data_IF_728119160214
#
_entry.id   IF_728119160214
#
_cell.length_a   1.000
_cell.length_b   1.000
_cell.length_c   1.000
_cell.angle_alpha   90.00
_cell.angle_beta   90.00
_cell.angle_gamma   90.00
#
_symmetry.space_group_name_H-M   'P 1'
#
loop_
_entity.id
_entity.type
_entity.pdbx_description
1 polymer ?
#
# COMPACT_ATOMS: atom_id res chain seq x y z
N UNK A 1 -16.17 -12.23 -20.19
CA UNK A 1 -15.84 -13.18 -19.13
C UNK A 1 -17.24 -12.37 -17.83
N UNK A 2 -17.79 -13.22 -17.06
CA UNK A 2 -18.77 -12.90 -16.15
C UNK A 2 -18.17 -11.62 -15.46
N UNK A 3 -16.55 -11.18 -15.55
CA UNK A 3 -16.52 -10.01 -15.32
C UNK A 3 -17.12 -8.67 -16.09
N UNK A 4 -17.11 -9.11 -17.08
CA UNK A 4 -17.93 -8.10 -18.34
C UNK A 4 -19.26 -7.82 -18.06
N UNK A 5 -19.99 -9.33 -17.86
CA UNK A 5 -20.53 -8.92 -17.70
C UNK A 5 -21.31 -8.94 -16.15
N UNK A 6 -20.83 -8.42 -15.41
CA UNK A 6 -21.26 -7.80 -14.24
C UNK A 6 -21.47 -6.41 -14.24
N UNK A 7 -19.92 -6.23 -14.91
CA UNK A 7 -19.72 -4.36 -15.08
C UNK A 7 -20.57 -4.24 -16.02
N UNK A 8 -21.43 -4.63 -16.64
CA UNK A 8 -22.05 -3.87 -17.63
C UNK A 8 -23.66 -4.10 -17.04
N UNK A 9 -24.00 -5.05 -16.14
CA UNK A 9 -25.18 -5.45 -15.62
C UNK A 9 -25.48 -3.92 -14.60
N UNK A 10 -24.07 -4.40 -13.87
CA UNK A 10 -23.95 -3.17 -12.32
C UNK A 10 -24.32 -1.51 -13.31
N UNK A 11 -23.48 -1.30 -14.27
CA UNK A 11 -23.29 -0.15 -14.71
C UNK A 11 -25.01 0.75 -15.23
N UNK A 12 -25.68 -0.44 -16.02
CA UNK A 12 -26.80 -0.15 -16.39
C UNK A 12 -27.69 -0.28 -15.71
N UNK A 13 -27.56 -0.82 -14.53
CA UNK A 13 -28.90 -0.85 -13.63
C UNK A 13 -28.50 0.46 -12.71
N UNK A 14 -27.31 0.81 -12.12
CA UNK A 14 -27.05 1.93 -11.54
C UNK A 14 -27.23 1.35 -9.94
N UNK A 15 -27.12 0.18 -9.63
CA UNK A 15 -27.02 -0.29 -8.17
C UNK A 15 -25.52 -0.84 -8.14
N UNK A 16 -25.00 -0.30 -6.90
CA UNK A 16 -23.68 -1.22 -6.69
C UNK A 16 -23.92 -2.71 -6.00
N UNK A 17 -23.29 -3.94 -6.38
CA UNK A 17 -23.45 -5.01 -6.06
C UNK A 17 -22.15 -5.75 -4.99
N UNK A 18 -22.65 -5.91 -3.77
CA UNK A 18 -21.67 -6.06 -2.84
C UNK A 18 -22.57 -7.60 -2.23
N UNK A 19 -21.66 -8.43 -2.03
CA UNK A 19 -21.93 -10.17 -2.34
C UNK A 19 -21.46 -10.55 -0.78
N UNK A 20 -22.12 -11.58 0.12
CA UNK A 20 -21.68 -12.10 1.20
C UNK A 20 -20.63 -12.31 1.38
N UNK A 21 -19.29 -12.54 -0.13
CA UNK A 21 -17.94 -13.45 0.71
C UNK A 21 -17.46 -12.45 1.38
N UNK A 22 -17.76 -10.90 0.62
CA UNK A 22 -16.52 -9.74 1.31
C UNK A 22 -17.19 -9.65 3.07
N UNK A 23 -17.92 -9.69 3.40
CA UNK A 23 -18.47 -9.67 4.69
C UNK A 23 -17.67 -11.00 5.88
N UNK A 24 -17.90 -12.18 4.88
CA UNK A 24 -16.89 -13.18 5.57
C UNK A 24 -15.65 -13.14 5.43
N UNK A 25 -15.10 -12.85 4.51
CA UNK A 25 -13.74 -13.03 4.37
C UNK A 25 -13.29 -12.23 5.21
N UNK A 26 -13.71 -10.35 5.39
CA UNK A 26 -13.11 -9.70 6.60
C UNK A 26 -13.11 -10.52 7.90
N UNK A 27 -14.53 -10.56 8.27
CA UNK A 27 -14.88 -11.17 9.37
C UNK A 27 -14.19 -12.27 10.11
N UNK A 28 -13.22 -13.03 9.55
CA UNK A 28 -12.49 -14.29 9.02
C UNK A 28 -11.18 -14.14 9.56
N UNK A 29 -11.04 -12.82 9.70
CA UNK A 29 -8.92 -12.12 9.75
C UNK A 29 -9.23 -11.94 11.31
N UNK A 30 -8.00 -12.38 11.44
CA UNK A 30 -7.73 -12.49 13.03
C UNK A 30 -7.43 -11.08 13.55
N UNK A 31 -6.93 -10.14 14.71
CA UNK A 31 -6.66 -9.59 14.95
C UNK A 31 -5.32 -9.89 15.44
N UNK A 32 -4.00 -9.18 15.88
CA UNK A 32 -4.36 -7.99 15.11
C UNK A 32 -3.80 -7.53 13.71
N UNK A 33 -4.89 -7.32 12.59
CA UNK A 33 -4.14 -6.42 11.00
C UNK A 33 -3.42 -5.38 10.82
N UNK A 34 -2.50 -5.73 10.10
CA UNK A 34 -1.44 -4.60 9.58
C UNK A 34 -1.84 -4.65 8.26
N UNK A 35 -1.56 -3.20 8.07
CA UNK A 35 -2.33 -2.48 6.63
C UNK A 35 -1.33 -2.36 5.63
N UNK A 36 -0.32 -2.65 5.13
CA UNK A 36 1.14 -2.47 4.31
C UNK A 36 0.89 -1.75 3.18
N UNK A 37 1.65 -0.64 2.89
CA UNK A 37 1.66 -0.22 1.49
C UNK A 37 3.19 0.80 1.40
N UNK A 38 3.60 0.07 0.41
CA UNK A 38 5.40 0.81 0.00
C UNK A 38 5.59 1.51 -0.92
N UNK A 39 5.93 2.89 -0.94
CA UNK A 39 7.00 3.22 -1.80
C UNK A 39 8.07 3.29 -2.76
N UNK A 40 8.14 3.32 -3.96
CA UNK A 40 9.63 2.84 -4.53
C UNK A 40 10.28 3.59 -5.80
N UNK A 41 10.81 4.21 -5.87
CA UNK A 41 11.74 4.40 -6.80
C UNK A 41 12.39 3.41 -7.68
N UNK A 42 12.04 3.69 -9.28
CA UNK A 42 12.70 2.68 -9.99
C UNK A 42 13.31 3.74 -11.31
N UNK A 43 14.43 4.53 -11.27
CA UNK A 43 15.46 5.29 -12.56
C UNK A 43 15.46 4.79 -13.25
N UNK A 44 15.55 5.22 -14.88
CA UNK A 44 16.04 4.42 -15.83
C UNK A 44 17.51 4.42 -15.92
N UNK A 45 18.01 5.25 -14.65
CA UNK A 45 19.83 5.28 -15.09
C UNK A 45 19.92 4.98 -13.66
N UNK A 46 19.98 3.62 -13.27
CA UNK A 46 21.00 3.19 -11.66
C UNK A 46 21.63 4.41 -11.16
N UNK A 47 21.15 4.80 -9.85
CA UNK A 47 22.34 5.94 -8.98
C UNK A 47 22.56 5.14 -8.01
N UNK A 48 22.35 3.97 -7.16
CA UNK A 48 23.48 2.98 -6.57
C UNK A 48 23.76 1.54 -7.22
N UNK A 49 25.23 1.34 -7.24
CA UNK A 49 25.65 0.78 -7.22
C UNK A 49 25.10 -0.72 -6.94
N UNK A 50 24.60 -1.61 -7.42
CA UNK A 50 24.47 -3.07 -7.69
C UNK A 50 22.84 -3.18 -7.97
N UNK A 51 22.27 -2.00 -8.97
CA UNK A 51 20.99 -1.54 -9.11
C UNK A 51 21.13 -1.82 -10.46
N UNK A 52 19.76 -1.92 -11.28
CA UNK A 52 19.83 -2.14 -12.58
C UNK A 52 18.14 -1.12 -13.06
N UNK A 53 18.63 -1.13 -14.19
CA UNK A 53 17.21 0.27 -14.80
C UNK A 53 15.45 -0.47 -14.75
N UNK A 54 15.09 0.98 -14.01
CA UNK A 54 14.08 0.06 -13.65
C UNK A 54 13.36 -0.55 -12.64
N UNK A 55 14.50 -1.33 -11.72
CA UNK A 55 14.63 -1.70 -10.64
C UNK A 55 13.60 -1.21 -9.55
N UNK A 56 12.26 -1.54 -8.75
CA UNK A 56 12.21 -0.89 -7.97
C UNK A 56 12.85 -1.34 -6.63
N UNK A 57 13.16 -0.34 -5.57
CA UNK A 57 13.65 0.04 -4.84
C UNK A 57 12.89 0.87 -4.09
N UNK A 58 12.71 0.10 -2.72
CA UNK A 58 11.48 0.68 -1.55
C UNK A 58 12.59 1.79 -0.95
N UNK A 59 12.04 2.62 -0.30
CA UNK A 59 12.67 3.89 0.06
C UNK A 59 11.72 4.52 1.17
N UNK A 60 10.44 3.83 1.20
CA UNK A 60 9.48 4.07 2.59
C UNK A 60 8.46 2.96 2.27
N UNK A 61 7.66 2.81 3.50
CA UNK A 61 6.02 1.97 3.60
C UNK A 61 5.40 2.70 4.89
N UNK A 62 4.12 2.34 4.99
CA UNK A 62 3.69 2.95 5.67
C UNK A 62 2.67 0.89 6.26
N UNK A 63 2.62 1.59 7.35
CA UNK A 63 1.52 0.36 8.14
C UNK A 63 0.52 0.70 9.11
N UNK A 64 -0.81 0.53 9.29
CA UNK A 64 -1.80 0.83 10.11
C UNK A 64 -2.27 -0.88 10.10
N UNK A 65 -2.24 -0.30 12.20
CA UNK A 65 -2.05 -1.84 12.88
C UNK A 65 -3.37 -1.95 13.75
N UNK A 66 -4.63 -2.66 13.30
CA UNK A 66 -5.75 -2.76 14.09
C UNK A 66 -5.41 -3.83 15.20
N UNK A 67 -5.67 -3.22 16.17
CA UNK A 67 -5.24 -3.97 17.32
C UNK A 67 -6.64 -4.87 18.02
N UNK A 68 -7.62 -4.04 17.43
CA UNK A 68 -8.92 -4.79 18.05
C UNK A 68 -10.08 -4.01 17.09
N UNK A 69 -11.22 -4.49 16.70
CA UNK A 69 -12.22 -3.08 16.11
C UNK A 69 -11.96 -1.60 16.40
N UNK A 70 -11.66 -0.77 15.61
CA UNK A 70 -11.54 0.26 16.16
C UNK A 70 -10.46 1.16 16.44
N UNK A 71 -9.69 0.08 17.04
CA UNK A 71 -8.27 0.35 17.69
C UNK A 71 -7.09 0.35 16.64
N UNK A 72 -6.52 1.42 16.36
CA UNK A 72 -5.50 1.42 15.40
C UNK A 72 -4.74 2.69 15.94
N UNK A 73 -2.90 1.71 15.45
CA UNK A 73 -2.01 1.95 15.72
C UNK A 73 -1.15 2.51 14.18
N UNK A 74 -0.04 3.07 13.85
CA UNK A 74 0.43 3.33 13.05
C UNK A 74 1.93 3.52 13.23
N UNK A 75 2.62 3.07 11.98
CA UNK A 75 3.62 2.85 12.11
C UNK A 75 4.48 3.00 10.67
N UNK A 76 5.63 3.86 10.31
CA UNK A 76 6.06 4.61 9.19
C UNK A 76 7.47 4.41 9.13
N UNK A 77 7.83 4.09 7.92
CA UNK A 77 9.70 4.43 7.48
C UNK A 77 10.11 5.24 6.60
N UNK A 78 11.21 6.03 6.53
CA UNK A 78 11.41 6.86 4.77
C UNK A 78 12.69 6.85 5.03
N UNK A 79 13.68 6.39 3.93
CA UNK A 79 14.94 6.99 4.53
C UNK A 79 15.25 7.92 3.19
N UNK A 80 15.65 9.12 3.24
CA UNK A 80 15.75 10.38 2.20
C UNK A 80 17.86 10.39 2.22
N UNK A 81 18.43 9.75 2.80
CA UNK A 81 19.84 9.81 2.85
C UNK A 81 20.76 9.78 2.04
N UNK A 82 20.35 9.34 0.73
CA UNK A 82 20.90 9.37 -0.29
C UNK A 82 21.38 7.96 -0.88
N UNK A 83 21.80 6.89 0.24
CA UNK A 83 22.27 5.70 -0.07
C UNK A 83 21.23 4.82 -0.66
N UNK A 84 21.70 3.48 -0.72
CA UNK A 84 21.12 2.14 -1.48
C UNK A 84 19.81 2.14 0.12
N UNK A 85 18.65 2.32 0.69
CA UNK A 85 17.68 2.57 1.82
C UNK A 85 17.53 0.90 2.12
N UNK A 86 17.42 0.20 1.13
CA UNK A 86 17.18 -1.38 1.34
C UNK A 86 17.34 -2.50 2.71
N UNK A 87 18.51 -2.01 3.11
CA UNK A 87 18.60 -2.87 4.45
C UNK A 87 17.98 -1.92 5.55
N UNK A 88 18.12 -0.79 5.55
CA UNK A 88 17.09 0.05 6.60
C UNK A 88 15.35 -0.26 6.61
N UNK A 89 15.26 -0.22 5.68
CA UNK A 89 13.88 -0.50 4.89
C UNK A 89 13.32 -2.16 5.59
N UNK A 90 14.42 -2.93 4.85
CA UNK A 90 13.81 -3.77 5.79
C UNK A 90 13.92 -4.72 7.11
N UNK A 91 14.88 -4.06 7.78
CA UNK A 91 14.92 -4.12 9.34
C UNK A 91 13.92 -3.05 9.92
N UNK A 92 13.58 -1.86 9.88
CA UNK A 92 12.15 -1.53 10.44
C UNK A 92 11.09 -2.10 9.44
N UNK A 93 10.84 -2.99 8.46
CA UNK A 93 9.92 -3.46 8.49
C UNK A 93 9.41 -4.89 9.23
N UNK A 94 10.56 -5.41 9.46
CA UNK A 94 10.59 -6.46 10.34
C UNK A 94 10.33 -6.47 11.98
N UNK A 95 10.74 -5.08 12.31
CA UNK A 95 10.61 -4.48 13.64
C UNK A 95 8.67 -4.44 13.38
N UNK A 96 8.43 -3.73 12.88
CA UNK A 96 6.75 -3.04 12.77
C UNK A 96 5.61 -3.89 12.70
N UNK A 97 5.70 -5.24 11.49
CA UNK A 97 4.90 -6.28 11.39
C UNK A 97 5.01 -7.56 12.35
N UNK A 98 5.73 -7.16 13.61
CA UNK A 98 5.62 -8.67 14.62
C UNK A 98 5.73 -9.66 14.07
N UNK A 99 5.40 -10.77 14.98
CA UNK A 99 5.56 -12.33 14.56
C UNK A 99 4.52 -13.06 14.19
N UNK A 100 3.14 -12.42 14.13
CA UNK A 100 1.27 -12.84 14.24
C UNK A 100 0.86 -11.71 13.94
N UNK A 101 -0.47 -11.98 12.89
CA UNK A 101 -1.51 -11.92 12.43
C UNK A 101 -1.50 -11.31 10.88
N UNK A 102 -2.12 -11.51 10.19
CA UNK A 102 -2.78 -11.24 8.58
C UNK A 102 -1.74 -9.65 8.49
N UNK A 103 -0.95 -9.45 7.35
CA UNK A 103 -0.16 -8.57 6.60
C UNK A 103 -1.33 -8.82 5.19
N UNK A 104 -2.31 -7.63 5.35
CA UNK A 104 -2.87 -7.14 4.22
C UNK A 104 -2.47 -5.92 3.09
N UNK A 105 -2.57 -6.47 1.91
CA UNK A 105 -2.06 -5.48 0.77
C UNK A 105 -3.05 -5.47 -0.15
N UNK A 106 -3.04 -4.43 -0.93
CA UNK A 106 -4.32 -4.54 -2.41
C UNK A 106 -3.82 -4.72 -3.04
N UNK A 107 -2.64 -5.60 -3.37
CA UNK A 107 -2.34 -6.05 -4.72
C UNK A 107 -0.77 -6.93 -4.25
N UNK A 108 -0.29 -7.79 -5.40
CA UNK A 108 1.00 -8.62 -5.58
C UNK A 108 2.16 -7.67 -5.42
N UNK A 109 2.08 -6.55 -5.55
CA UNK A 109 3.11 -5.53 -5.33
C UNK A 109 4.43 -5.53 -4.02
N UNK A 110 3.78 -5.56 -2.74
CA UNK A 110 4.60 -5.69 -2.04
C UNK A 110 4.48 -7.22 -1.45
N UNK A 111 4.27 -7.90 -2.21
CA UNK A 111 5.08 -9.28 -2.08
C UNK A 111 6.08 -9.28 -2.44
N UNK A 112 6.29 -8.62 -3.97
CA UNK A 112 7.54 -8.66 -4.99
C UNK A 112 8.74 -7.69 -4.00
N UNK A 113 8.25 -6.60 -2.95
CA UNK A 113 9.08 -5.74 -2.75
C UNK A 113 9.52 -6.78 -1.79
N UNK A 114 9.12 -6.86 -0.40
CA UNK A 114 9.84 -8.05 0.21
C UNK A 114 10.29 -9.18 -0.14
N UNK A 115 10.02 -9.69 -1.29
CA UNK A 115 10.87 -10.91 -2.07
C UNK A 115 12.23 -10.20 -2.43
N UNK A 116 12.17 -9.08 -3.03
CA UNK A 116 13.70 -8.62 -3.24
C UNK A 116 14.22 -7.59 -2.30
N UNK A 117 13.52 -8.08 -1.07
CA UNK A 117 14.35 -7.14 -0.05
C UNK A 117 15.11 -8.54 0.43
N UNK A 118 14.35 -9.36 0.74
CA UNK A 118 15.14 -11.01 1.42
C UNK A 118 16.17 -11.67 0.61
N UNK A 119 16.03 -11.05 -1.11
CA UNK A 119 17.38 -11.63 -2.31
C UNK A 119 18.45 -10.39 -1.81
N UNK A 120 18.16 -9.58 -1.75
CA UNK A 120 18.83 -8.39 -1.40
C UNK A 120 19.98 -7.96 0.16
N UNK A 121 19.36 -9.22 1.21
CA UNK A 121 19.48 -8.82 2.65
C UNK A 121 19.68 -10.56 3.06
N UNK A 122 20.72 -11.43 2.61
CA UNK A 122 20.01 -12.94 3.17
C UNK A 122 20.13 -13.02 4.06
N UNK A 123 20.66 -12.58 5.19
CA UNK A 123 20.62 -12.84 6.72
C UNK A 123 18.93 -11.95 7.44
N UNK A 124 18.69 -11.51 6.34
CA UNK A 124 17.05 -10.72 7.01
C UNK A 124 15.78 -11.62 5.93
N UNK A 125 16.43 -12.76 5.15
CA UNK A 125 15.37 -13.67 4.31
C UNK A 125 14.72 -14.44 5.39
N UNK A 126 15.14 -15.09 6.07
CA UNK A 126 13.74 -15.90 6.93
C UNK A 126 12.85 -15.29 7.77
N UNK A 127 13.32 -14.12 8.23
CA UNK A 127 12.26 -12.94 8.76
C UNK A 127 11.48 -12.35 7.90
N UNK A 128 11.38 -11.89 6.40
CA UNK A 128 11.09 -11.25 5.54
C UNK A 128 10.22 -12.58 4.58
N UNK A 129 10.88 -13.57 4.62
CA UNK A 129 9.55 -15.10 4.49
C UNK A 129 9.03 -15.22 5.74
N UNK A 130 8.55 -14.65 6.59
CA UNK A 130 7.90 -14.86 7.48
C UNK A 130 6.66 -14.49 6.93
N UNK A 131 6.88 -12.96 6.92
CA UNK A 131 6.62 -12.35 6.30
C UNK A 131 5.57 -12.23 5.40
N UNK A 132 6.35 -12.67 4.30
CA UNK A 132 5.20 -12.72 2.87
C UNK A 132 4.65 -14.08 3.14
N UNK A 133 4.44 -14.75 4.06
CA UNK A 133 3.66 -16.21 4.28
C UNK A 133 2.28 -15.71 4.63
N UNK A 134 2.22 -14.78 5.96
CA UNK A 134 1.35 -13.96 6.40
C UNK A 134 0.35 -12.73 5.46
N UNK A 135 1.39 -12.51 3.92
CA UNK A 135 0.42 -11.56 3.20
C UNK A 135 -1.11 -11.88 2.96
N UNK A 136 -1.88 -10.85 2.94
CA UNK A 136 -3.03 -11.36 2.56
C UNK A 136 -3.61 -10.41 1.09
N UNK A 137 -3.76 -10.91 -0.03
CA UNK A 137 -4.21 -9.72 -0.83
C UNK A 137 -5.66 -9.87 -0.96
N UNK A 138 -6.22 -8.16 -0.64
CA UNK A 138 -7.48 -7.73 -0.88
C UNK A 138 -8.01 -7.80 -2.16
N UNK A 139 -7.20 -7.47 -3.06
CA UNK A 139 -7.86 -7.33 -4.55
C UNK A 139 -8.78 -8.39 -5.02
N UNK A 140 -8.11 -9.80 -5.52
CA UNK A 140 -9.15 -10.89 -5.82
C UNK A 140 -10.09 -10.53 -4.62
N UNK A 141 -10.71 -10.31 -3.56
CA UNK A 141 -11.31 -10.80 -2.61
C UNK A 141 -12.44 -9.58 -3.54
N UNK A 142 -11.99 -8.23 -3.64
CA UNK A 142 -12.48 -7.32 -3.45
C UNK A 142 -13.58 -7.50 -5.06
N UNK A 143 -12.57 -8.39 -5.82
CA UNK A 143 -13.01 -7.97 -7.06
C UNK A 143 -13.78 -9.60 -7.12
N UNK A 144 -13.90 -10.27 -6.47
CA UNK A 144 -14.71 -11.24 -6.75
C UNK A 144 -16.22 -10.72 -5.69
N UNK A 145 -15.70 -10.09 -4.85
CA UNK A 145 -17.83 -9.37 -4.06
C UNK A 145 -17.87 -8.18 -4.40
N UNK A 146 -17.21 -7.23 -4.77
CA UNK A 146 -17.61 -6.23 -5.13
C UNK A 146 -17.56 -5.20 -6.48
N UNK A 147 -18.62 -4.64 -7.09
CA UNK A 147 -18.52 -3.74 -7.60
C UNK A 147 -19.60 -2.35 -8.13
N UNK A 148 -19.01 -1.24 -7.65
CA UNK A 148 -19.62 0.00 -8.14
C UNK A 148 -19.72 0.17 -9.83
N UNK A 149 -21.23 1.17 -10.18
CA UNK A 149 -20.85 1.87 -11.51
C UNK A 149 -19.71 2.78 -11.31
N UNK A 150 -19.53 3.51 -10.37
CA UNK A 150 -18.70 4.45 -10.64
C UNK A 150 -17.21 4.40 -10.51
N UNK A 151 -17.02 2.81 -10.32
CA UNK A 151 -15.48 2.60 -10.60
C UNK A 151 -14.98 2.08 -11.84
N UNK A 152 -16.15 2.21 -12.78
CA UNK A 152 -15.93 2.26 -14.83
C UNK A 152 -14.83 1.23 -14.96
N UNK A 153 -14.99 -0.09 -14.29
CA UNK A 153 -14.33 -1.22 -14.56
C UNK A 153 -12.85 -1.80 -14.17
N UNK A 154 -12.63 -0.04 -13.52
CA UNK A 154 -11.15 -0.91 -12.07
C UNK A 154 -11.33 -0.93 -10.56
N UNK A 155 -10.50 -2.05 -10.47
CA UNK A 155 -10.33 -2.48 -9.12
C UNK A 155 -9.06 -1.88 -8.25
N UNK A 156 -8.52 -0.68 -8.44
CA UNK A 156 -7.46 -0.07 -8.18
C UNK A 156 -8.22 0.27 -6.68
N UNK A 157 -7.76 0.72 -5.34
CA UNK A 157 -7.83 1.32 -4.67
C UNK A 157 -8.68 2.69 -4.74
N UNK A 158 -7.97 3.41 -5.48
CA UNK A 158 -8.05 4.28 -5.99
C UNK A 158 -9.68 4.74 -6.54
N UNK A 159 -9.75 3.87 -7.13
CA UNK A 159 -11.55 3.08 -7.89
C UNK A 159 -12.34 2.84 -7.39
N UNK A 160 -12.27 2.53 -6.05
CA UNK A 160 -12.79 1.50 -4.89
C UNK A 160 -12.91 2.36 -3.81
N UNK A 161 -11.95 3.39 -3.40
CA UNK A 161 -12.23 4.14 -2.33
C UNK A 161 -13.12 5.25 -2.54
N UNK A 162 -13.11 5.84 -3.30
CA UNK A 162 -14.61 6.99 -3.38
C UNK A 162 -15.87 5.98 -3.25
N UNK A 163 -16.25 4.92 -3.80
CA UNK A 163 -17.38 4.31 -3.73
C UNK A 163 -17.58 3.70 -2.32
N UNK A 164 -17.00 3.74 -1.31
CA UNK A 164 -17.50 3.25 0.07
C UNK A 164 -17.10 4.55 0.88
N UNK A 165 -16.36 5.19 1.01
CA UNK A 165 -15.66 6.05 1.75
C UNK A 165 -15.39 7.43 0.84
N UNK A 166 -16.42 8.54 0.34
CA UNK A 166 -16.58 9.40 -0.58
C UNK A 166 -16.05 10.28 0.39
N UNK A 167 -15.63 10.25 1.38
CA UNK A 167 -15.10 11.81 2.57
C UNK A 167 -13.56 11.48 2.64
N UNK A 168 -13.25 10.54 2.32
CA UNK A 168 -11.65 10.16 2.16
C UNK A 168 -11.03 10.81 0.99
N UNK A 169 -10.88 11.64 0.68
CA UNK A 169 -10.60 12.35 -0.79
C UNK A 169 -8.85 12.82 -0.35
N UNK A 170 -8.13 11.85 -1.76
CA UNK A 170 -6.96 12.37 -1.70
C UNK A 170 -6.57 13.85 -2.50
N UNK A 171 -8.20 14.67 -2.80
CA UNK A 171 -7.74 15.93 -3.20
C UNK A 171 -7.16 17.01 -1.81
N UNK A 172 -7.29 16.48 -0.39
CA UNK A 172 -6.85 17.04 0.58
C UNK A 172 -5.58 17.28 0.91
N UNK A 173 -4.36 15.78 0.47
CA UNK A 173 -3.18 15.97 0.28
C UNK A 173 -2.72 17.15 -0.60
N UNK A 174 -1.42 17.74 0.06
CA UNK A 174 -0.71 19.16 -0.49
C UNK A 174 0.03 18.00 -1.04
N UNK A 175 0.48 18.32 -2.30
CA UNK A 175 1.37 17.81 -3.28
C UNK A 175 1.53 16.82 -4.18
N UNK A 176 2.06 15.09 -3.14
CA UNK A 176 1.95 14.20 -3.98
C UNK A 176 0.69 13.10 -3.86
N UNK A 177 -0.21 12.95 -5.45
CA UNK A 177 -1.19 12.08 -5.64
C UNK A 177 -1.39 10.75 -5.91
N UNK A 178 -0.25 10.41 -6.88
CA UNK A 178 0.24 9.55 -7.16
C UNK A 178 2.11 8.55 -7.04
N UNK A 179 2.01 7.45 -7.66
CA UNK A 179 3.43 6.89 -6.92
C UNK A 179 4.69 7.23 -8.09
N UNK A 180 3.99 7.91 -9.36
CA UNK A 180 5.03 8.66 -10.13
C UNK A 180 5.66 9.98 -9.41
N UNK A 181 4.68 10.44 -8.70
CA UNK A 181 4.86 11.88 -8.05
C UNK A 181 6.03 11.98 -6.68
N UNK A 182 5.39 10.51 -6.22
CA UNK A 182 6.12 9.98 -5.17
C UNK A 182 7.46 9.72 -5.11
N UNK A 183 7.75 8.87 -6.62
CA UNK A 183 8.99 8.92 -7.16
C UNK A 183 9.78 9.83 -7.72
N UNK A 184 9.22 11.25 -7.82
CA UNK A 184 9.92 11.91 -8.42
C UNK A 184 10.31 13.31 -6.99
N UNK A 185 9.16 13.43 -6.45
CA UNK A 185 9.61 13.44 -4.89
C UNK A 185 10.89 13.05 -3.90
N UNK A 186 11.15 11.61 -4.34
CA UNK A 186 11.74 11.10 -3.52
C UNK A 186 13.32 11.46 -4.52
N UNK A 187 13.26 11.58 -5.64
CA UNK A 187 14.60 12.09 -6.19
C UNK A 187 15.33 13.62 -5.67
N UNK A 188 14.52 14.12 -5.59
CA UNK A 188 14.10 15.87 -5.05
C UNK A 188 15.04 15.83 -3.88
N UNK A 189 14.36 14.84 -2.80
CA UNK A 189 14.61 14.79 -1.91
C UNK A 189 16.18 14.23 -1.56
N UNK A 190 16.87 13.33 -2.03
CA UNK A 190 17.68 12.86 -1.98
C UNK A 190 19.00 13.42 -2.85
N UNK A 191 18.78 14.36 -3.53
CA UNK A 191 19.77 15.42 -4.10
C UNK A 191 19.97 15.95 -3.18
N UNK A 192 21.43 16.12 -3.38
CA UNK A 192 22.79 16.85 -2.06
C UNK A 192 22.38 18.13 -2.55
N UNK A 193 21.88 18.85 -3.65
CA UNK A 193 21.82 20.23 -3.97
C UNK A 193 20.61 20.65 -3.60
N UNK A 194 19.71 19.73 -2.64
CA UNK A 194 18.02 20.02 -2.39
C UNK A 194 18.57 20.73 -0.98
N UNK A 195 17.89 22.35 -0.95
CA UNK A 195 17.32 22.53 0.21
C UNK A 195 16.82 21.83 1.59
N UNK A 196 17.68 21.93 2.95
CA UNK A 196 16.93 21.13 3.77
C UNK A 196 15.42 21.62 4.05
N UNK A 197 15.37 22.76 4.23
CA UNK A 197 13.33 23.06 4.20
C UNK A 197 12.63 22.42 2.87
N UNK A 198 13.39 22.89 1.67
CA UNK A 198 12.60 21.30 0.62
C UNK A 198 12.54 20.05 1.23
N UNK A 199 13.20 19.52 1.28
CA UNK A 199 13.42 18.40 1.82
C UNK A 199 12.54 18.15 3.09
N UNK A 200 12.62 18.71 3.69
CA UNK A 200 11.61 18.36 4.92
C UNK A 200 10.27 18.78 4.61
N UNK A 201 10.06 19.45 3.82
CA UNK A 201 8.69 19.35 3.10
C UNK A 201 8.36 18.26 2.74
N UNK A 202 9.71 17.71 1.70
CA UNK A 202 9.39 16.97 0.05
C UNK A 202 8.99 15.39 1.35
N UNK A 203 9.36 15.50 2.66
CA UNK A 203 9.44 14.42 3.86
C UNK A 203 8.21 14.37 4.51
N UNK A 204 7.29 15.31 4.81
CA UNK A 204 5.98 15.28 4.98
C UNK A 204 4.67 15.27 3.91
N UNK A 205 5.02 15.89 2.70
CA UNK A 205 4.10 14.80 1.60
C UNK A 205 4.51 13.52 1.51
N UNK A 206 5.27 13.35 1.55
CA UNK A 206 5.77 11.43 1.41
C UNK A 206 5.06 10.83 2.28
N UNK A 207 5.33 10.84 3.68
CA UNK A 207 4.92 10.08 4.68
C UNK A 207 3.11 10.70 4.83
N UNK A 208 2.63 11.86 4.56
CA UNK A 208 1.09 11.77 4.13
C UNK A 208 0.19 10.65 3.12
N UNK A 209 1.34 11.14 1.97
CA UNK A 209 0.67 10.28 0.94
C UNK A 209 0.39 8.57 1.14
N UNK A 210 1.82 7.86 1.53
CA UNK A 210 2.21 6.86 2.18
C UNK A 210 0.95 6.32 3.37
N UNK A 211 0.57 7.21 3.94
CA UNK A 211 -0.22 6.90 5.42
C UNK A 211 -1.68 6.96 4.48
N UNK A 212 -1.64 8.20 3.78
CA UNK A 212 -3.44 7.64 3.12
C UNK A 212 -3.55 6.39 2.74
N UNK A 213 -2.54 5.83 2.06
CA UNK A 213 -3.45 4.76 0.87
C UNK A 213 -3.30 3.82 2.01
N UNK A 214 -2.77 2.93 3.31
CA UNK A 214 -2.90 2.84 4.68
C UNK A 214 -4.18 2.44 4.85
N UNK A 215 -5.06 4.13 5.00
CA UNK A 215 -5.87 4.59 5.77
C UNK A 215 -6.89 4.34 4.73
N UNK A 216 -6.70 4.42 3.50
CA UNK A 216 -7.71 3.67 2.66
C UNK A 216 -8.06 2.20 2.88
N UNK A 217 -6.99 1.43 3.12
CA UNK A 217 -7.20 -0.07 3.51
C UNK A 217 -8.39 -0.30 4.33
N UNK A 218 -7.56 0.27 5.48
CA UNK A 218 -8.73 0.38 6.72
C UNK A 218 -9.86 0.70 6.52
N UNK A 219 -10.35 1.58 5.65
CA UNK A 219 -11.51 2.04 5.93
C UNK A 219 -12.37 0.73 4.96
N UNK A 220 -11.80 0.20 3.66
CA UNK A 220 -12.24 -0.69 2.99
C UNK A 220 -12.56 -1.22 3.54
N UNK A 221 -11.79 -2.09 4.41
CA UNK A 221 -12.15 -3.59 5.74
C UNK A 221 -13.12 -2.84 6.13
N UNK A 222 -13.28 -2.30 6.54
CA UNK A 222 -14.11 -1.35 8.13
C UNK A 222 -15.41 -1.34 6.90
N UNK A 223 -15.52 -0.93 5.86
CA UNK A 223 -17.10 -1.26 5.03
C UNK A 223 -17.43 -2.26 4.71
N UNK A 224 -16.25 -3.35 4.55
CA UNK A 224 -17.00 -4.85 4.02
C UNK A 224 -17.52 -5.58 5.05
N UNK A 225 -16.53 -5.06 6.26
CA UNK A 225 -17.16 -6.10 7.93
C UNK A 225 -18.41 -6.11 7.89
N UNK A 226 -18.90 -4.63 7.70
CA UNK A 226 -20.11 -4.13 8.22
C UNK A 226 -20.79 -4.38 7.44
N UNK A 227 -20.59 -4.29 6.35
CA UNK A 227 -21.91 -4.59 4.74
C UNK A 227 -21.94 -5.92 4.79
#
# INVERSE_FOLDING_TARGET
SETQLRIHRVTVSGKPELLPGARRFMRDLAYPRFYLDFETVGPAIPIWAGTRPYQPVPFQWSCHVERAPGVIEHAEFIDLGGELPVRGVAQALIDALEADGPVLMWSGFERRIIAALAEQCPDLAGQLQAIIDRLVDLLPVVRANYYHPDMLGSWSIKAVLPTVAPDMDYAGLEGIHEGTEASSAYRDAIDPDTEPERREQLRRDLLAYCRHDTEAMVALVNFFENN
#
